data_IF_639637901987
#
_entry.id   IF_639637901987
#
_cell.length_a   1.000
_cell.length_b   1.000
_cell.length_c   1.000
_cell.angle_alpha   90.00
_cell.angle_beta   90.00
_cell.angle_gamma   90.00
#
_symmetry.space_group_name_H-M   'P 1'
#
loop_
_entity.id
_entity.type
_entity.pdbx_description
1 polymer ?
#
# COMPACT_ATOMS: atom_id res chain seq x y z
N UNK A 1 -16.95 15.80 10.22
CA UNK A 1 -16.41 15.41 8.83
C UNK A 1 -14.79 15.18 9.68
N UNK A 2 -14.31 14.30 8.82
CA UNK A 2 -12.63 13.96 9.24
C UNK A 2 -12.02 14.49 8.56
N UNK A 3 -11.33 15.84 8.83
CA UNK A 3 -10.17 16.78 7.62
C UNK A 3 -9.19 15.25 7.21
N UNK A 4 -8.64 15.82 6.05
CA UNK A 4 -8.04 14.60 5.21
C UNK A 4 -6.52 15.72 5.91
N UNK A 5 -5.74 14.53 6.53
CA UNK A 5 -4.44 15.26 7.46
C UNK A 5 -3.49 14.73 6.32
N UNK A 6 -2.59 16.10 5.55
CA UNK A 6 -1.39 16.44 4.92
C UNK A 6 -0.33 15.24 5.46
N UNK A 7 0.45 14.78 4.60
CA UNK A 7 1.75 14.06 5.04
C UNK A 7 2.20 14.51 6.27
N UNK A 8 2.59 16.23 5.95
CA UNK A 8 3.00 16.61 6.67
C UNK A 8 2.27 16.29 8.26
N UNK A 9 1.42 16.77 8.24
CA UNK A 9 0.70 16.80 9.47
C UNK A 9 0.32 15.94 10.25
N UNK A 10 0.20 14.35 9.33
CA UNK A 10 0.41 12.77 9.46
C UNK A 10 2.02 12.75 10.75
N UNK A 11 3.04 13.33 9.40
CA UNK A 11 4.16 13.16 10.51
C UNK A 11 4.26 14.04 11.60
N UNK A 12 3.92 15.40 12.14
CA UNK A 12 4.07 15.77 13.13
C UNK A 12 3.18 15.14 14.08
N UNK A 13 1.82 14.49 14.02
CA UNK A 13 1.05 14.13 14.97
C UNK A 13 2.09 12.50 15.62
N UNK A 14 2.97 11.95 14.79
CA UNK A 14 3.64 10.82 14.56
C UNK A 14 4.68 10.70 15.66
N UNK A 15 5.49 12.30 15.43
CA UNK A 15 6.45 12.97 16.21
C UNK A 15 5.95 13.15 17.33
N UNK A 16 4.91 13.59 17.60
CA UNK A 16 4.35 13.86 19.11
C UNK A 16 3.67 12.90 19.95
N UNK A 17 3.29 11.85 19.33
CA UNK A 17 3.25 10.85 19.90
C UNK A 17 4.58 10.19 20.23
N UNK A 18 5.66 10.04 19.68
CA UNK A 18 6.88 9.79 20.52
C UNK A 18 7.50 10.57 20.91
N UNK A 19 6.98 11.94 21.67
CA UNK A 19 7.76 12.64 22.08
C UNK A 19 9.06 13.44 21.50
N UNK A 20 8.95 13.77 20.36
CA UNK A 20 9.66 14.84 19.43
C UNK A 20 9.32 16.10 19.67
N UNK A 21 10.09 16.80 19.87
CA UNK A 21 9.87 18.39 19.31
C UNK A 21 9.29 18.70 18.08
N UNK A 22 8.12 19.58 18.31
CA UNK A 22 7.63 19.98 16.75
C UNK A 22 8.84 20.79 15.95
N UNK A 23 9.68 21.50 16.80
CA UNK A 23 10.87 22.47 16.30
C UNK A 23 11.97 21.39 15.75
N UNK A 24 11.97 20.15 15.93
CA UNK A 24 12.96 19.12 15.18
C UNK A 24 12.28 18.66 14.04
N UNK A 25 10.92 18.83 13.75
CA UNK A 25 10.45 18.29 12.49
C UNK A 25 10.56 19.47 11.36
N UNK A 26 10.90 20.84 11.35
CA UNK A 26 10.95 22.07 10.69
C UNK A 26 11.46 21.92 9.66
N UNK A 27 13.19 20.99 9.88
CA UNK A 27 13.77 20.90 8.80
C UNK A 27 14.22 19.46 8.20
N UNK A 28 12.85 19.36 7.61
CA UNK A 28 13.58 17.80 7.23
C UNK A 28 11.85 17.84 6.12
N UNK A 29 12.42 18.34 4.67
CA UNK A 29 11.07 18.62 3.43
C UNK A 29 11.66 16.90 3.23
N UNK A 30 10.31 15.89 3.53
CA UNK A 30 9.96 14.84 2.71
C UNK A 30 9.57 15.19 1.54
N UNK A 31 10.48 15.14 0.53
CA UNK A 31 10.04 14.62 -1.03
C UNK A 31 9.36 13.30 -0.75
N UNK A 32 8.40 12.94 -1.32
CA UNK A 32 7.73 11.69 -1.49
C UNK A 32 8.05 11.05 -2.80
N UNK A 33 9.05 10.61 -3.03
CA UNK A 33 9.57 9.70 -4.28
C UNK A 33 8.71 8.75 -5.04
N UNK A 34 8.01 7.92 -4.15
CA UNK A 34 6.82 6.99 -4.29
C UNK A 34 6.12 6.75 -3.31
N UNK A 35 4.73 6.38 -3.82
CA UNK A 35 3.56 6.19 -2.80
C UNK A 35 2.65 5.21 -3.21
N UNK A 36 2.13 4.31 -2.16
CA UNK A 36 0.82 3.53 -2.84
C UNK A 36 -0.22 3.48 -1.67
N UNK A 37 -1.28 3.81 -1.56
CA UNK A 37 -2.06 4.12 -1.13
C UNK A 37 -3.20 3.24 -1.16
N UNK A 38 -3.58 2.53 -0.32
CA UNK A 38 -4.50 1.23 -0.53
C UNK A 38 -5.62 1.81 0.52
N UNK A 39 -7.08 1.68 0.58
CA UNK A 39 -7.99 2.48 1.61
C UNK A 39 -9.35 1.61 1.06
N UNK A 40 -10.20 1.24 1.86
CA UNK A 40 -11.29 0.68 1.64
C UNK A 40 -12.08 1.58 3.03
N UNK A 41 -13.52 2.10 2.41
CA UNK A 41 -14.37 2.77 3.23
C UNK A 41 -15.66 2.03 3.25
N UNK A 42 -15.86 0.35 2.40
CA UNK A 42 -17.04 -0.34 2.78
C UNK A 42 -16.20 -1.40 2.58
N UNK A 43 -16.95 -2.34 3.37
CA UNK A 43 -16.17 -4.07 2.76
C UNK A 43 -17.27 -4.49 1.59
N UNK A 44 -18.06 -4.16 0.86
CA UNK A 44 -18.52 -5.07 -0.16
C UNK A 44 -17.92 -4.15 -1.52
N UNK A 45 -17.36 -3.30 -1.59
CA UNK A 45 -16.79 -1.97 -2.20
C UNK A 45 -15.76 -2.49 -2.12
N UNK A 46 -14.77 -2.59 -3.91
CA UNK A 46 -13.48 -2.88 -4.51
C UNK A 46 -12.74 -1.52 -3.41
N UNK A 47 -11.80 -1.55 -2.83
CA UNK A 47 -10.49 -0.82 -2.33
C UNK A 47 -10.38 0.10 -3.19
N UNK A 48 -10.44 1.11 -2.69
CA UNK A 48 -9.38 1.88 -3.89
C UNK A 48 -7.90 2.45 -3.64
N UNK A 49 -7.30 2.23 -4.39
CA UNK A 49 -5.96 2.07 -4.99
C UNK A 49 -5.18 3.51 -5.08
N UNK A 50 -4.17 3.94 -5.35
CA UNK A 50 -3.51 5.32 -5.77
C UNK A 50 -1.82 4.72 -5.34
N UNK A 51 -1.17 4.68 -6.90
CA UNK A 51 -0.13 4.11 -7.19
C UNK A 51 0.74 5.50 -7.55
N UNK A 52 1.62 6.36 -6.91
CA UNK A 52 2.45 7.04 -7.66
C UNK A 52 3.60 6.80 -7.57
N UNK A 53 4.23 7.32 -8.40
CA UNK A 53 6.23 7.00 -8.67
C UNK A 53 6.78 5.98 -9.93
N UNK A 54 7.86 6.25 -9.97
CA UNK A 54 8.51 5.23 -10.58
C UNK A 54 8.30 3.41 -10.47
N UNK A 55 8.40 3.18 -11.31
CA UNK A 55 7.72 1.53 -11.17
C UNK A 55 9.10 0.88 -10.12
N UNK A 56 9.81 1.26 -10.25
CA UNK A 56 11.47 0.82 -9.49
C UNK A 56 10.95 1.32 -8.02
N UNK A 57 10.43 2.07 -8.15
CA UNK A 57 10.74 3.02 -6.56
C UNK A 57 9.51 2.31 -5.85
N UNK A 58 8.27 2.41 -6.79
CA UNK A 58 7.05 1.62 -5.99
C UNK A 58 6.97 0.10 -6.10
N UNK A 59 8.28 -0.53 -6.76
CA UNK A 59 8.24 -2.09 -6.33
C UNK A 59 8.92 -2.14 -5.15
N UNK A 60 9.52 -1.18 -4.87
CA UNK A 60 10.20 -1.62 -3.51
C UNK A 60 9.64 -0.92 -2.47
N UNK A 61 8.62 0.13 -2.11
CA UNK A 61 7.80 0.31 -1.28
C UNK A 61 6.88 -1.10 -1.17
N UNK A 62 6.70 -1.64 -2.29
CA UNK A 62 5.85 -2.87 -2.30
C UNK A 62 6.55 -4.11 -1.20
N UNK A 63 8.16 -4.27 -1.55
CA UNK A 63 8.58 -5.32 -0.96
C UNK A 63 8.56 -4.98 0.65
N UNK A 64 8.68 -3.66 0.70
CA UNK A 64 9.18 -3.34 2.11
C UNK A 64 7.40 -3.66 2.51
N UNK A 65 6.48 -3.57 2.29
CA UNK A 65 5.26 -3.46 3.23
C UNK A 65 4.98 -5.00 2.80
N UNK A 66 5.01 -5.94 1.94
CA UNK A 66 4.80 -7.37 2.36
C UNK A 66 5.70 -7.91 3.83
N UNK A 67 6.87 -7.33 3.36
CA UNK A 67 7.92 -7.76 4.51
C UNK A 67 7.42 -7.16 5.96
N UNK A 68 7.00 -5.84 5.93
CA UNK A 68 6.14 -5.61 7.42
C UNK A 68 4.79 -6.26 8.01
N UNK A 69 4.31 -6.46 6.52
CA UNK A 69 2.99 -6.99 6.91
C UNK A 69 3.23 -8.56 8.07
N UNK A 70 4.16 -9.54 6.77
CA UNK A 70 4.66 -10.82 7.66
C UNK A 70 4.74 -10.79 8.85
N UNK A 71 5.99 -9.38 9.34
CA UNK A 71 6.30 -9.04 10.78
C UNK A 71 5.68 -8.83 11.33
N UNK A 72 4.60 -8.14 10.63
CA UNK A 72 3.77 -7.84 12.33
C UNK A 72 2.64 -8.90 12.52
N UNK A 73 2.65 -9.76 11.36
CA UNK A 73 1.67 -11.08 11.61
C UNK A 73 2.02 -12.09 12.72
N UNK A 74 3.28 -12.31 12.31
CA UNK A 74 4.42 -13.34 13.20
C UNK A 74 4.49 -12.59 14.66
N UNK A 75 4.49 -11.27 14.72
CA UNK A 75 4.28 -10.63 16.01
C UNK A 75 3.05 -10.71 17.26
N UNK A 76 2.04 -11.09 16.48
CA UNK A 76 0.70 -11.13 16.49
C UNK A 76 0.21 -12.54 17.14
N UNK A 77 1.49 -13.18 16.75
CA UNK A 77 1.23 -14.96 17.15
C UNK A 77 0.66 -15.88 16.19
N UNK A 78 0.92 -15.49 14.34
CA UNK A 78 0.94 -16.35 13.89
C UNK A 78 1.49 -17.24 13.50
N UNK A 79 1.71 -18.20 13.03
CA UNK A 79 2.85 -18.42 12.63
C UNK A 79 3.69 -17.98 10.90
N UNK A 80 5.25 -18.16 11.08
CA UNK A 80 5.95 -17.33 9.58
C UNK A 80 5.29 -18.62 8.69
N UNK A 81 5.44 -19.52 8.54
CA UNK A 81 5.43 -20.12 7.49
C UNK A 81 4.44 -20.27 6.91
N UNK A 82 2.89 -20.27 7.55
CA UNK A 82 1.30 -19.83 7.39
C UNK A 82 1.65 -18.32 6.96
N UNK A 83 1.87 -17.23 7.52
CA UNK A 83 1.42 -16.18 6.72
C UNK A 83 2.20 -15.87 5.48
N UNK A 84 3.90 -16.60 5.48
CA UNK A 84 4.29 -16.49 4.25
C UNK A 84 4.06 -17.61 2.77
N UNK A 85 3.07 -18.35 3.28
CA UNK A 85 1.96 -19.18 2.64
C UNK A 85 0.86 -18.29 1.75
N UNK A 86 0.31 -17.78 2.63
CA UNK A 86 -0.74 -16.37 2.76
C UNK A 86 -0.26 -15.94 1.66
N UNK A 87 0.75 -15.04 1.58
CA UNK A 87 1.25 -13.84 0.94
C UNK A 87 1.31 -14.43 -0.65
N UNK A 88 2.16 -15.84 -0.51
CA UNK A 88 2.17 -15.98 -1.86
C UNK A 88 0.68 -16.20 -2.46
N UNK A 89 0.04 -16.97 -1.67
CA UNK A 89 -1.09 -17.26 -2.35
C UNK A 89 -1.94 -15.74 -3.02
N UNK A 90 -2.00 -14.87 -2.04
CA UNK A 90 -2.53 -13.64 -2.31
C UNK A 90 -1.86 -13.11 -3.70
N UNK A 91 -0.21 -13.15 -3.73
CA UNK A 91 0.43 -12.49 -5.01
C UNK A 91 -0.72 -13.04 -6.20
N UNK A 92 -0.05 -14.67 -5.84
CA UNK A 92 -0.85 -15.32 -7.22
C UNK A 92 -1.97 -14.95 -7.53
N UNK A 93 -3.16 -14.55 -6.65
CA UNK A 93 -4.39 -13.99 -7.12
C UNK A 93 -4.53 -13.09 -7.79
N UNK A 94 -3.95 -12.03 -7.16
CA UNK A 94 -3.39 -10.73 -7.70
C UNK A 94 -2.97 -10.78 -9.29
N UNK A 95 -2.09 -11.60 -9.29
CA UNK A 95 -1.74 -11.69 -10.56
C UNK A 95 -2.25 -12.42 -11.48
N UNK A 96 -3.34 -13.30 -11.12
CA UNK A 96 -4.32 -14.00 -12.16
C UNK A 96 -5.46 -13.13 -12.23
N UNK A 97 -6.04 -12.31 -11.50
CA UNK A 97 -6.85 -11.02 -11.18
C UNK A 97 -6.63 -9.48 -12.52
N UNK A 98 -5.41 -9.83 -12.63
CA UNK A 98 -4.14 -8.93 -13.24
C UNK A 98 -5.05 -9.34 -14.65
N UNK A 99 -4.53 -10.40 -14.90
CA UNK A 99 -4.70 -11.04 -16.16
C UNK A 99 -5.89 -11.44 -17.27
N UNK A 100 -6.46 -11.61 -16.17
CA UNK A 100 -8.15 -11.89 -16.53
C UNK A 100 -8.99 -10.53 -16.81
N UNK A 101 -8.39 -9.41 -16.48
CA UNK A 101 -8.67 -8.00 -16.46
C UNK A 101 -8.27 -7.80 -17.85
N UNK A 102 -7.07 -7.78 -18.12
CA UNK A 102 -5.96 -7.62 -19.42
C UNK A 102 -6.95 -8.03 -20.42
N UNK A 103 -6.96 -9.53 -20.38
CA UNK A 103 -7.89 -10.77 -21.66
C UNK A 103 -9.07 -9.71 -21.67
N UNK A 104 -9.85 -9.70 -20.81
CA UNK A 104 -11.20 -9.08 -21.19
C UNK A 104 -11.00 -7.76 -21.73
N UNK A 105 -10.26 -6.64 -21.35
CA UNK A 105 -10.34 -5.63 -22.00
C UNK A 105 -9.88 -5.69 -23.75
N UNK A 106 -8.98 -6.69 -23.62
CA UNK A 106 -8.31 -6.88 -25.33
C UNK A 106 -9.49 -7.73 -26.11
N UNK A 107 -10.65 -8.05 -25.37
CA UNK A 107 -11.41 -9.03 -25.85
C UNK A 107 -12.84 -7.75 -26.72
N UNK A 108 -12.85 -6.57 -25.55
CA UNK A 108 -13.72 -5.69 -25.44
C UNK A 108 -13.06 -5.07 -27.04
N UNK A 109 -11.63 -4.79 -26.89
CA UNK A 109 -11.37 -3.38 -27.74
C UNK A 109 -11.25 -4.19 -29.13
N UNK A 110 -11.54 -5.83 -29.32
CA UNK A 110 -11.48 -6.55 -30.60
C UNK A 110 -12.77 -6.73 -30.98
N UNK A 111 -14.10 -6.40 -29.96
CA UNK A 111 -14.87 -6.58 -30.51
C UNK A 111 -15.45 -5.31 -31.05
N UNK A 112 -15.04 -3.70 -30.80
CA UNK A 112 -15.36 -2.84 -31.46
C UNK A 112 -14.73 -2.18 -32.68
N UNK A 113 -13.77 -3.08 -33.45
CA UNK A 113 -13.63 -3.14 -34.65
C UNK A 113 -14.47 -3.93 -35.30
#
# INVERSE_FOLDING_TARGET
MKEEKTIEQALKDAAEQAGAKPEEMKTVAVEQVAGIHVFSSDREKPPSVLIDGEFVDVATLLRFAISEFIDGAVAQGTQRAHVERFMVGITQRAIATSRAEAYRKAVQEGEKH
#
